data_IF_282752522563
#
_entry.id   IF_282752522563
#
_cell.length_a   1.000
_cell.length_b   1.000
_cell.length_c   1.000
_cell.angle_alpha   90.00
_cell.angle_beta   90.00
_cell.angle_gamma   90.00
#
_symmetry.space_group_name_H-M   'P 1'
#
loop_
_entity.id
_entity.type
_entity.pdbx_description
1 polymer ?
#
# COMPACT_ATOMS: atom_id res chain seq x y z
N UNK A 1 -0.60 -4.54 -24.47
CA UNK A 1 -0.23 -3.66 -23.08
C UNK A 1 1.15 -3.70 -22.93
N UNK A 2 2.04 -2.58 -22.91
CA UNK A 2 3.05 -2.62 -21.85
C UNK A 2 3.18 -2.79 -20.26
N UNK A 3 3.16 -3.88 -19.82
CA UNK A 3 3.74 -4.06 -18.55
C UNK A 3 4.79 -3.20 -17.73
N UNK A 4 4.76 -3.29 -16.66
CA UNK A 4 5.28 -3.00 -15.66
C UNK A 4 6.48 -3.67 -15.51
N UNK A 5 7.70 -3.17 -15.93
CA UNK A 5 9.02 -3.95 -15.50
C UNK A 5 9.71 -3.88 -14.46
N UNK A 6 9.14 -2.94 -13.54
CA UNK A 6 9.55 -3.00 -12.03
C UNK A 6 8.52 -2.36 -10.97
N UNK A 7 8.39 -2.49 -10.22
CA UNK A 7 7.59 -2.09 -8.39
C UNK A 7 8.33 -1.65 -7.56
N UNK A 8 7.83 -1.01 -6.81
CA UNK A 8 8.25 -0.66 -5.76
C UNK A 8 7.09 0.00 -5.02
N UNK A 9 7.38 0.05 -3.10
CA UNK A 9 6.24 0.47 -2.49
C UNK A 9 6.65 1.89 -1.85
N UNK A 10 6.26 3.22 -1.65
CA UNK A 10 6.73 3.87 -1.07
C UNK A 10 5.74 4.34 0.67
N UNK A 11 5.73 4.76 1.48
CA UNK A 11 5.94 4.82 3.04
C UNK A 11 5.64 6.39 2.73
N UNK A 12 4.85 7.08 3.36
CA UNK A 12 5.01 8.30 3.76
C UNK A 12 3.95 9.17 5.21
N UNK A 13 4.27 9.36 5.80
CA UNK A 13 3.44 10.32 6.60
C UNK A 13 2.27 11.17 6.18
N UNK A 14 1.21 11.13 6.82
CA UNK A 14 0.26 12.28 5.78
C UNK A 14 -0.32 12.67 6.96
N UNK A 15 -2.28 13.16 6.52
CA UNK A 15 -2.22 13.54 7.79
C UNK A 15 -4.06 13.50 7.44
N UNK A 16 -5.02 13.42 8.15
CA UNK A 16 -6.35 13.39 8.01
C UNK A 16 -7.16 15.07 7.84
N UNK A 17 -8.18 14.99 8.01
CA UNK A 17 -8.72 15.85 7.86
C UNK A 17 -8.83 16.65 9.26
N UNK A 18 -8.91 15.88 10.53
CA UNK A 18 -8.29 16.02 11.73
C UNK A 18 -6.87 16.27 12.05
N UNK A 19 -6.04 16.06 11.34
CA UNK A 19 -4.66 16.46 11.95
C UNK A 19 -3.87 14.79 12.21
N UNK A 20 -4.74 13.99 11.65
CA UNK A 20 -4.49 12.38 12.69
C UNK A 20 -3.30 11.86 11.53
N UNK A 21 -2.10 11.28 12.07
CA UNK A 21 -0.97 10.63 11.17
C UNK A 21 -1.60 9.81 10.62
N UNK A 22 -1.63 9.61 9.54
CA UNK A 22 -1.63 8.32 9.20
C UNK A 22 -0.17 7.87 7.95
N UNK A 23 0.01 6.40 7.82
CA UNK A 23 0.78 6.01 6.65
C UNK A 23 -0.04 5.73 5.79
N UNK A 24 0.29 6.47 4.59
CA UNK A 24 0.03 6.51 3.27
C UNK A 24 0.79 5.88 2.38
N UNK A 25 0.44 4.46 2.16
CA UNK A 25 1.19 3.38 1.09
C UNK A 25 0.36 3.13 0.00
N UNK A 26 1.61 3.23 -0.96
CA UNK A 26 1.86 3.86 -2.41
C UNK A 26 2.21 2.83 -3.42
N UNK A 27 1.72 1.99 -3.94
CA UNK A 27 2.63 1.28 -4.88
C UNK A 27 3.08 2.19 -6.45
N UNK A 28 4.09 1.82 -6.80
CA UNK A 28 4.75 2.74 -8.17
C UNK A 28 5.19 1.84 -8.89
N UNK A 29 4.74 1.38 -9.94
CA UNK A 29 5.27 0.99 -11.32
C UNK A 29 5.77 1.74 -11.80
N UNK A 30 7.05 1.36 -12.48
CA UNK A 30 7.79 1.68 -13.56
C UNK A 30 7.66 0.71 -14.94
N UNK A 31 7.30 1.60 -16.02
CA UNK A 31 7.49 0.87 -17.49
C UNK A 31 8.87 0.81 -17.75
N UNK A 32 9.00 0.14 -19.34
CA UNK A 32 10.50 0.18 -19.84
C UNK A 32 10.59 1.37 -21.02
N UNK A 33 9.13 2.64 -20.75
CA UNK A 33 9.84 3.92 -21.29
C UNK A 33 10.26 4.70 -19.66
N UNK A 34 10.78 4.18 -18.51
CA UNK A 34 10.87 5.09 -17.46
C UNK A 34 9.57 5.34 -17.25
N UNK A 35 8.37 5.41 -17.22
CA UNK A 35 7.51 6.10 -16.86
C UNK A 35 7.21 5.53 -15.48
N UNK A 36 6.93 6.08 -14.74
CA UNK A 36 6.50 5.96 -13.12
C UNK A 36 4.88 6.36 -13.16
N UNK A 37 4.04 5.39 -12.82
CA UNK A 37 3.09 5.23 -12.28
C UNK A 37 3.07 4.80 -10.73
N UNK A 38 1.99 6.03 -10.22
CA UNK A 38 1.68 5.66 -8.82
C UNK A 38 0.36 5.24 -7.77
N UNK A 39 0.06 4.37 -7.52
CA UNK A 39 -1.32 4.43 -7.04
C UNK A 39 -1.44 4.41 -5.57
N UNK A 40 -2.52 4.66 -4.81
CA UNK A 40 -2.44 4.82 -3.07
C UNK A 40 -3.07 3.46 -3.26
N UNK A 41 -2.68 2.44 -2.36
CA UNK A 41 -2.51 1.38 -2.23
C UNK A 41 -3.72 1.75 -0.40
N UNK A 42 -3.47 1.95 0.20
CA UNK A 42 -3.96 2.37 1.72
C UNK A 42 -3.60 3.02 2.81
N UNK A 43 -4.71 4.19 3.67
CA UNK A 43 -4.41 5.14 4.25
C UNK A 43 -4.49 4.50 5.80
N UNK A 44 -3.69 3.98 6.55
CA UNK A 44 -3.46 3.12 7.58
C UNK A 44 -3.14 4.57 8.75
N UNK A 45 -4.16 4.16 10.04
CA UNK A 45 -4.12 5.31 11.26
C UNK A 45 -2.49 4.90 11.72
N UNK A 46 -1.98 6.03 12.57
CA UNK A 46 -0.58 6.02 12.71
C UNK A 46 -1.50 6.19 14.91
N UNK A 47 -0.95 5.55 15.23
CA UNK A 47 -1.84 5.44 16.96
C UNK A 47 -0.51 5.41 17.42
N UNK A 48 -0.45 7.01 18.17
CA UNK A 48 0.76 7.01 19.28
C UNK A 48 2.06 7.47 18.38
N UNK A 49 3.18 6.52 19.36
CA UNK A 49 4.37 7.00 18.77
C UNK A 49 4.79 5.62 17.74
N UNK A 50 4.42 5.57 16.42
CA UNK A 50 4.42 3.90 15.91
C UNK A 50 5.91 3.67 15.75
N UNK A 51 6.50 2.43 15.98
CA UNK A 51 7.91 2.13 15.82
C UNK A 51 8.45 1.68 14.38
N UNK A 52 9.25 0.97 13.88
CA UNK A 52 9.68 0.27 12.52
C UNK A 52 8.75 -0.65 12.34
N UNK A 53 8.82 -1.58 13.47
CA UNK A 53 8.19 -2.62 13.96
C UNK A 53 6.54 -2.45 13.35
N UNK A 54 6.27 -1.64 14.04
CA UNK A 54 4.75 -1.37 13.75
C UNK A 54 4.30 -1.32 12.11
N UNK A 55 5.38 -0.33 11.49
CA UNK A 55 5.00 0.25 10.51
C UNK A 55 5.13 -1.09 9.20
N UNK A 56 6.30 -1.99 9.71
CA UNK A 56 6.34 -3.36 8.93
C UNK A 56 5.17 -4.26 8.93
N UNK A 57 4.75 -4.40 10.18
CA UNK A 57 3.54 -5.46 10.62
C UNK A 57 2.31 -5.37 9.72
N UNK A 58 1.97 -3.70 9.89
CA UNK A 58 0.73 -2.71 9.08
C UNK A 58 0.41 -3.15 7.54
N UNK A 59 2.39 -3.06 6.62
CA UNK A 59 2.43 -3.42 5.26
C UNK A 59 2.31 -4.63 5.52
N UNK A 60 2.95 -5.64 6.20
CA UNK A 60 2.61 -6.98 5.52
C UNK A 60 1.50 -7.40 6.07
N UNK A 61 0.54 -7.25 6.65
CA UNK A 61 -0.54 -7.52 6.95
C UNK A 61 -2.00 -6.50 5.55
N UNK A 62 -1.52 -5.51 5.45
CA UNK A 62 -2.07 -5.24 4.04
C UNK A 62 -1.79 -6.23 2.98
N UNK A 63 -0.58 -6.89 2.43
CA UNK A 63 -0.39 -7.16 1.67
C UNK A 63 -1.08 -8.66 1.45
N UNK A 64 -0.98 -9.37 3.00
CA UNK A 64 -1.63 -10.76 3.26
C UNK A 64 -2.68 -10.51 2.86
N UNK A 65 -3.88 -9.72 3.29
CA UNK A 65 -5.62 -9.49 3.55
C UNK A 65 -5.79 -9.47 1.93
N UNK A 66 -4.88 -9.50 0.90
CA UNK A 66 -5.76 -8.62 -0.54
C UNK A 66 -5.33 -10.19 -0.83
N UNK A 67 -4.72 -11.26 -0.84
CA UNK A 67 -4.77 -12.87 -1.24
C UNK A 67 -5.97 -13.10 -0.67
N UNK A 68 -6.29 -12.99 0.18
CA UNK A 68 -7.91 -13.76 0.70
C UNK A 68 -8.99 -12.94 -0.04
N UNK A 69 -9.14 -11.69 -0.14
CA UNK A 69 -10.38 -11.48 -0.76
C UNK A 69 -10.72 -11.81 -2.44
N UNK A 70 -9.22 -12.33 -2.99
CA UNK A 70 -9.35 -12.81 -4.01
C UNK A 70 -9.39 -14.36 -3.90
N UNK A 71 -9.34 -14.76 -3.15
CA UNK A 71 -9.84 -16.26 -2.86
C UNK A 71 -11.36 -16.54 -2.55
N UNK A 72 -11.53 -15.42 -1.70
CA UNK A 72 -13.17 -15.29 -1.11
C UNK A 72 -13.73 -15.33 -2.63
N UNK A 73 -13.67 -14.06 -3.24
CA UNK A 73 -14.43 -14.14 -4.50
C UNK A 73 -14.51 -14.95 -5.63
N UNK A 74 -13.47 -16.30 -5.76
CA UNK A 74 -13.70 -17.24 -6.28
C UNK A 74 -13.92 -18.15 -6.11
N UNK A 75 -14.47 -18.44 -4.36
CA UNK A 75 -15.02 -19.11 -4.03
C UNK A 75 -16.55 -19.43 -4.31
N UNK A 76 -17.26 -18.13 -4.41
CA UNK A 76 -18.45 -17.76 -4.41
C UNK A 76 -19.05 -17.84 -6.17
N UNK A 77 -17.85 -18.33 -6.65
CA UNK A 77 -18.28 -18.52 -8.26
C UNK A 77 -18.37 -20.13 -8.86
#
# INVERSE_FOLDING_TARGET
MAGFESFSIALDESTDLFDKAQLATIIRGNDKECTVTEELLALLPLKGTPTGEDIFNEVQEMATQRDNAETVLRAQK
#
